data_IF_750226843233
#
_entry.id   IF_750226843233
#
_cell.length_a   1.000
_cell.length_b   1.000
_cell.length_c   1.000
_cell.angle_alpha   90.00
_cell.angle_beta   90.00
_cell.angle_gamma   90.00
#
_symmetry.space_group_name_H-M   'P 1'
#
loop_
_entity.id
_entity.type
_entity.pdbx_description
1 polymer ?
#
# COMPACT_ATOMS: atom_id res chain seq x y z
N UNK A 1 17.20 11.39 19.92
CA UNK A 1 15.93 11.60 19.01
C UNK A 1 15.71 9.83 18.83
N UNK A 2 14.47 9.62 18.90
CA UNK A 2 14.15 8.41 18.50
C UNK A 2 13.03 8.60 16.90
N UNK A 3 13.85 7.86 16.15
CA UNK A 3 13.31 7.66 14.68
C UNK A 3 12.26 6.06 15.25
N UNK A 4 11.18 6.89 14.09
CA UNK A 4 10.22 5.26 14.02
C UNK A 4 9.89 4.91 12.57
N UNK A 5 9.28 3.79 12.20
CA UNK A 5 8.90 3.67 10.84
C UNK A 5 7.78 4.54 10.11
N UNK A 6 8.53 5.06 9.00
CA UNK A 6 7.73 6.16 8.30
C UNK A 6 6.35 6.18 8.12
N UNK A 7 5.72 4.81 7.71
CA UNK A 7 4.82 4.12 7.17
C UNK A 7 3.51 4.58 8.58
N UNK A 8 3.65 4.64 10.05
CA UNK A 8 3.33 5.29 11.06
C UNK A 8 3.30 7.01 10.77
N UNK A 9 3.65 8.10 10.39
CA UNK A 9 3.14 9.50 10.74
C UNK A 9 2.94 9.44 9.02
N UNK A 10 3.35 9.39 8.37
CA UNK A 10 3.05 9.57 6.73
C UNK A 10 3.06 9.12 5.40
N UNK A 11 2.47 8.41 4.86
CA UNK A 11 3.08 8.05 3.46
C UNK A 11 3.16 9.32 2.88
N UNK A 12 4.49 9.56 2.70
CA UNK A 12 5.05 10.71 1.77
C UNK A 12 5.72 10.50 0.71
N UNK A 13 5.49 9.35 0.10
CA UNK A 13 6.11 8.47 -0.71
C UNK A 13 5.87 9.17 -2.40
N UNK A 14 4.11 9.29 -2.51
CA UNK A 14 3.95 9.92 -3.66
C UNK A 14 4.03 11.77 -3.93
N UNK A 15 3.85 12.36 -2.88
CA UNK A 15 4.48 13.68 -3.00
C UNK A 15 6.01 13.57 -2.87
N UNK A 16 7.14 13.04 -2.44
CA UNK A 16 8.01 12.96 -3.22
C UNK A 16 8.44 12.85 -4.16
N UNK A 17 8.06 11.93 -4.88
CA UNK A 17 7.96 11.50 -6.21
C UNK A 17 7.90 12.72 -7.34
N UNK A 18 6.56 13.10 -6.96
CA UNK A 18 6.17 14.81 -7.43
C UNK A 18 7.39 15.33 -7.49
N UNK A 19 8.04 16.15 -6.18
CA UNK A 19 8.81 16.73 -5.95
C UNK A 19 10.17 16.58 -6.71
N UNK A 20 10.65 15.16 -7.05
CA UNK A 20 11.59 14.81 -7.75
C UNK A 20 11.11 14.81 -9.32
N UNK A 21 9.99 15.72 -9.90
CA UNK A 21 9.89 15.91 -10.96
C UNK A 21 9.37 14.72 -12.11
N UNK A 22 8.88 13.27 -11.02
CA UNK A 22 8.18 11.86 -12.03
C UNK A 22 7.27 12.38 -12.60
N UNK A 23 6.69 12.21 -13.83
CA UNK A 23 5.69 12.44 -14.63
C UNK A 23 4.53 11.10 -14.34
N UNK A 24 5.17 10.06 -14.08
CA UNK A 24 4.17 8.93 -13.84
C UNK A 24 4.51 8.18 -12.54
N UNK A 25 4.00 7.52 -11.67
CA UNK A 25 4.15 7.23 -10.28
C UNK A 25 3.23 6.14 -10.46
N UNK A 26 4.13 5.03 -10.17
CA UNK A 26 3.64 3.82 -9.98
C UNK A 26 3.67 3.27 -8.25
N UNK A 27 2.46 3.21 -7.64
CA UNK A 27 2.27 3.18 -6.27
C UNK A 27 1.88 1.77 -5.76
N UNK A 28 2.45 1.00 -4.65
CA UNK A 28 2.38 -0.28 -4.59
C UNK A 28 1.83 -0.32 -2.88
N UNK A 29 0.30 -0.70 -2.67
CA UNK A 29 -0.59 -0.63 -1.65
C UNK A 29 -0.72 -2.35 -1.69
N UNK A 30 0.46 -2.63 0.03
CA UNK A 30 0.33 -3.99 0.26
C UNK A 30 -0.73 -3.72 1.47
N UNK A 31 -1.63 -2.50 1.69
CA UNK A 31 -2.55 -2.76 2.95
C UNK A 31 -3.59 -3.72 2.48
N UNK A 32 -3.92 -4.66 3.39
CA UNK A 32 -4.44 -5.56 3.91
C UNK A 32 -6.08 -5.05 4.01
N UNK A 33 -6.94 -5.15 3.34
CA UNK A 33 -8.13 -4.06 3.20
C UNK A 33 -9.68 -5.42 3.73
N UNK A 34 -9.12 -6.97 3.22
CA UNK A 34 -10.02 -8.14 3.76
C UNK A 34 -10.77 -7.31 5.09
N UNK A 35 -11.86 -7.68 4.90
CA UNK A 35 -12.98 -7.59 5.74
C UNK A 35 -12.52 -8.08 7.29
N UNK A 36 -12.42 -7.70 8.07
CA UNK A 36 -11.04 -8.35 9.51
C UNK A 36 -12.11 -8.14 10.20
N UNK A 37 -13.23 -8.82 10.65
CA UNK A 37 -14.18 -9.02 11.42
C UNK A 37 -14.15 -10.04 12.46
N UNK A 38 -12.74 -10.47 13.02
CA UNK A 38 -12.53 -11.21 13.59
C UNK A 38 -11.35 -10.29 14.65
N UNK A 39 -11.56 -9.45 15.94
CA UNK A 39 -10.93 -8.94 16.42
C UNK A 39 -10.54 -9.66 17.80
N UNK A 40 -9.67 -10.44 17.81
CA UNK A 40 -9.27 -11.25 19.13
C UNK A 40 -8.96 -10.63 20.03
N UNK A 41 -8.55 -9.48 19.83
CA UNK A 41 -8.08 -8.28 21.20
C UNK A 41 -7.39 -6.84 20.69
N UNK A 42 -7.38 -5.98 21.51
CA UNK A 42 -6.78 -4.83 21.41
C UNK A 42 -6.02 -4.70 20.41
N UNK A 43 -4.79 -5.19 20.06
CA UNK A 43 -4.09 -5.36 19.30
C UNK A 43 -4.23 -5.05 17.77
N UNK A 44 -5.67 -6.05 17.59
CA UNK A 44 -5.82 -6.45 16.48
C UNK A 44 -6.92 -5.05 15.95
N UNK A 45 -7.51 -4.74 17.10
CA UNK A 45 -7.98 -3.13 16.68
C UNK A 45 -7.14 -2.44 16.27
N UNK A 46 -5.78 -2.25 17.06
CA UNK A 46 -5.38 -1.24 17.01
C UNK A 46 -4.53 -1.31 15.28
N UNK A 47 -3.89 -2.35 14.85
CA UNK A 47 -3.63 -2.63 13.72
C UNK A 47 -4.14 -2.42 13.05
N UNK A 48 -5.75 -2.62 12.41
CA UNK A 48 -6.91 -2.43 12.22
C UNK A 48 -6.94 -0.82 11.72
N UNK A 49 -6.73 0.04 12.37
CA UNK A 49 -6.79 1.29 12.99
C UNK A 49 -5.85 1.73 12.04
N UNK A 50 -4.85 1.51 12.46
CA UNK A 50 -3.52 1.57 11.31
C UNK A 50 -3.85 1.68 10.36
N UNK A 51 -3.71 0.29 9.59
CA UNK A 51 -4.46 0.22 8.27
C UNK A 51 -5.25 1.38 7.30
N UNK A 52 -6.28 1.03 8.39
CA UNK A 52 -7.65 2.14 7.64
C UNK A 52 -6.44 3.40 7.43
N UNK A 53 -6.28 4.44 9.05
CA UNK A 53 -5.45 5.59 8.52
C UNK A 53 -4.20 5.53 7.56
N UNK A 54 -3.61 4.57 7.39
CA UNK A 54 -2.37 4.63 6.31
C UNK A 54 -3.24 4.97 4.53
N UNK A 55 -4.30 3.53 4.88
CA UNK A 55 -5.07 4.04 3.65
C UNK A 55 -5.47 5.14 3.05
N UNK A 56 -6.46 5.99 4.06
CA UNK A 56 -6.68 7.12 3.85
C UNK A 56 -6.09 8.40 3.72
N UNK A 57 -4.42 8.34 4.41
CA UNK A 57 -3.72 8.98 4.24
C UNK A 57 -3.03 8.73 2.65
N UNK A 58 -2.28 8.17 2.53
CA UNK A 58 -2.25 7.21 0.49
C UNK A 58 -2.91 7.83 -0.42
N UNK A 59 -4.68 7.44 -0.10
CA UNK A 59 -5.28 7.93 -0.76
C UNK A 59 -5.58 9.54 -1.03
N UNK A 60 -5.69 9.97 -0.14
CA UNK A 60 -5.45 11.46 -0.13
C UNK A 60 -4.70 11.83 -0.53
N UNK A 61 -3.39 11.37 -0.46
CA UNK A 61 -2.06 11.89 -1.15
C UNK A 61 -2.38 11.86 -2.56
N UNK A 62 -2.72 10.68 -3.36
CA UNK A 62 -2.46 10.22 -4.58
C UNK A 62 -3.78 11.43 -4.92
N UNK A 63 -5.07 11.54 -4.23
CA UNK A 63 -5.83 12.31 -4.71
C UNK A 63 -5.64 13.94 -4.98
N UNK A 64 -4.63 14.71 -4.23
CA UNK A 64 -4.00 15.77 -4.14
C UNK A 64 -2.85 15.80 -5.66
N UNK A 65 -2.20 14.67 -6.48
CA UNK A 65 -1.38 15.01 -7.22
C UNK A 65 -2.07 14.63 -8.48
N UNK A 66 -3.57 15.03 -8.82
CA UNK A 66 -3.98 14.53 -9.95
C UNK A 66 -3.60 14.99 -11.18
N UNK A 67 -2.19 16.18 -11.24
CA UNK A 67 -1.74 16.37 -12.67
C UNK A 67 -0.56 15.52 -12.83
N UNK A 68 -0.47 14.09 -12.38
CA UNK A 68 0.55 13.36 -12.78
C UNK A 68 -0.77 11.77 -13.23
N UNK A 69 0.56 11.07 -13.86
CA UNK A 69 -0.32 9.47 -13.76
C UNK A 69 0.54 8.63 -12.71
N UNK A 70 -0.98 8.10 -12.20
CA UNK A 70 -0.31 7.29 -11.02
C UNK A 70 -0.98 6.21 -11.18
N UNK A 71 -0.31 5.19 -11.38
CA UNK A 71 -0.79 3.87 -11.40
C UNK A 71 -0.96 3.12 -10.13
N UNK A 72 -1.88 2.82 -9.24
CA UNK A 72 -2.35 1.96 -7.76
C UNK A 72 -2.07 0.59 -8.32
N UNK A 73 -1.10 -0.37 -8.25
CA UNK A 73 -1.20 -1.47 -7.95
C UNK A 73 -1.47 -2.12 -6.31
N UNK A 74 -2.63 -2.51 -6.04
CA UNK A 74 -2.69 -3.43 -4.65
C UNK A 74 -3.30 -4.53 -4.87
N UNK A 75 -2.79 -5.66 -4.27
CA UNK A 75 -2.96 -6.87 -4.04
C UNK A 75 -3.61 -7.28 -3.10
N UNK A 76 -5.25 -7.59 -3.52
CA UNK A 76 -6.34 -7.60 -2.76
C UNK A 76 -6.23 -9.05 -2.50
N UNK A 77 -6.73 -9.06 -0.47
CA UNK A 77 -7.33 -10.62 -0.53
C UNK A 77 -6.27 -11.09 0.05
N UNK A 78 -5.16 -10.86 0.69
CA UNK A 78 -3.86 -11.81 1.43
C UNK A 78 -4.42 -11.46 2.60
N UNK A 79 -4.44 -12.93 3.33
CA UNK A 79 -4.76 -13.21 4.23
C UNK A 79 -3.06 -13.95 4.97
N UNK A 80 -2.26 -13.17 5.65
CA UNK A 80 -1.05 -13.29 5.83
C UNK A 80 -0.64 -12.11 7.10
N UNK A 81 0.12 -13.06 7.60
CA UNK A 81 0.28 -12.42 9.43
C UNK A 81 1.64 -11.10 8.96
N UNK A 82 1.59 -10.14 9.37
CA UNK A 82 2.86 -9.28 9.06
C UNK A 82 4.37 -9.64 9.01
N UNK A 83 4.56 -11.07 10.54
CA UNK A 83 5.53 -11.89 10.75
C UNK A 83 5.53 -13.21 10.07
N UNK A 84 4.48 -13.94 9.70
CA UNK A 84 4.63 -15.17 8.63
C UNK A 84 5.42 -14.80 7.26
N UNK A 85 6.45 -15.39 7.19
CA UNK A 85 7.46 -15.26 6.33
C UNK A 85 7.23 -16.91 5.49
N UNK A 86 6.38 -17.73 5.52
CA UNK A 86 6.17 -19.45 5.40
C UNK A 86 5.45 -19.33 4.16
N UNK A 87 4.60 -18.02 3.25
CA UNK A 87 4.18 -18.02 2.42
C UNK A 87 5.06 -17.07 1.47
N UNK A 88 6.11 -16.61 1.28
CA UNK A 88 6.84 -15.58 0.56
C UNK A 88 6.92 -15.84 -0.76
N UNK A 89 7.67 -16.92 -1.35
CA UNK A 89 7.08 -17.26 -2.85
C UNK A 89 5.67 -16.99 -3.16
N UNK A 90 4.60 -17.43 -2.38
CA UNK A 90 2.87 -17.50 -3.02
C UNK A 90 2.84 -15.49 -3.19
N UNK A 91 3.47 -14.65 -2.03
CA UNK A 91 3.23 -13.29 -2.11
C UNK A 91 3.99 -12.70 -3.20
N UNK A 92 5.18 -13.29 -3.24
CA UNK A 92 5.82 -12.76 -4.99
C UNK A 92 5.24 -12.77 -5.96
N UNK A 93 4.59 -13.68 -6.49
CA UNK A 93 4.19 -14.27 -7.30
C UNK A 93 2.24 -13.84 -7.41
N UNK A 94 1.85 -13.24 -5.94
CA UNK A 94 0.61 -12.40 -6.22
C UNK A 94 1.16 -11.15 -6.50
N UNK A 95 2.10 -10.42 -6.23
CA UNK A 95 2.39 -9.20 -6.12
C UNK A 95 2.59 -8.54 -7.62
N UNK A 96 3.39 -10.07 -8.60
CA UNK A 96 3.63 -10.30 -10.22
C UNK A 96 2.88 -10.14 -10.96
N UNK A 97 2.18 -10.89 -10.53
CA UNK A 97 0.29 -11.13 -10.75
C UNK A 97 -0.51 -9.63 -11.32
N UNK A 98 -0.42 -9.10 -9.55
CA UNK A 98 -0.92 -7.90 -9.85
C UNK A 98 -0.41 -6.61 -10.69
N UNK A 99 0.66 -6.71 -10.75
CA UNK A 99 1.22 -5.34 -11.83
C UNK A 99 1.16 -5.85 -12.89
N UNK A 100 1.10 -6.91 -13.47
CA UNK A 100 1.27 -7.57 -14.93
C UNK A 100 -0.32 -7.15 -15.11
N UNK A 101 -1.15 -7.86 -14.51
CA UNK A 101 -2.65 -7.55 -14.59
C UNK A 101 -3.05 -5.72 -14.80
N UNK A 102 -2.70 -4.99 -14.17
CA UNK A 102 -2.51 -3.26 -14.75
C UNK A 102 -1.57 -2.68 -15.51
N UNK A 103 -0.30 -3.03 -14.98
CA UNK A 103 0.74 -2.63 -16.27
C UNK A 103 0.82 -2.75 -17.53
N UNK A 104 -0.35 -3.99 -18.00
CA UNK A 104 -0.58 -4.74 -19.37
C UNK A 104 -1.39 -3.78 -19.96
N UNK A 105 -2.25 -2.71 -19.37
CA UNK A 105 -3.04 -1.62 -20.11
C UNK A 105 -2.16 -0.21 -20.36
N UNK A 106 -1.04 -0.07 -20.19
CA UNK A 106 -0.25 0.92 -19.98
C UNK A 106 0.91 0.97 -21.67
N UNK A 107 0.52 1.56 -22.43
CA UNK A 107 1.93 2.02 -23.12
C UNK A 107 2.19 3.07 -21.89
N UNK A 108 4.10 3.13 -21.74
CA UNK A 108 4.99 3.35 -21.24
C UNK A 108 5.54 4.24 -22.08
#
# INVERSE_FOLDING_TARGET
IHYLDGGVSTSNGVKKAVDLGCDTIIVLDSSNTKRMFNFEGIFDVTRHAFHIMFRKSLLNEIARCHDRRIILISCQNVDVAVNDFSRTAELIRLGEKAASEILDDFEF
#
